data_IF_981844850097
#
_entry.id   IF_981844850097
#
_cell.length_a   1.000
_cell.length_b   1.000
_cell.length_c   1.000
_cell.angle_alpha   90.00
_cell.angle_beta   90.00
_cell.angle_gamma   90.00
#
_symmetry.space_group_name_H-M   'P 1'
#
loop_
_entity.id
_entity.type
_entity.pdbx_description
1 polymer ?
#
# COMPACT_ATOMS: atom_id res chain seq x y z
N UNK A 1 -22.58 27.85 0.40
CA UNK A 1 -23.52 27.25 -0.20
C UNK A 1 -22.42 26.12 -0.92
N UNK A 2 -22.96 24.47 -1.07
CA UNK A 2 -24.09 24.10 0.37
C UNK A 2 -23.27 22.93 1.13
N UNK A 3 -23.41 22.85 2.17
CA UNK A 3 -23.33 21.43 3.15
C UNK A 3 -24.26 20.43 2.56
N UNK A 4 -23.92 18.99 2.17
CA UNK A 4 -25.25 18.22 2.05
C UNK A 4 -24.10 17.13 2.97
N UNK A 5 -24.85 16.72 4.26
CA UNK A 5 -24.49 15.33 4.88
C UNK A 5 -25.28 14.51 4.54
N UNK A 6 -24.87 12.97 4.16
CA UNK A 6 -26.65 12.01 4.24
C UNK A 6 -26.28 11.46 5.82
N UNK A 7 -27.20 11.12 5.98
CA UNK A 7 -27.79 10.53 7.31
C UNK A 7 -27.57 9.23 8.10
N UNK A 8 -26.62 9.40 9.68
CA UNK A 8 -26.56 8.56 10.40
C UNK A 8 -27.95 7.38 10.44
N UNK A 9 -27.91 6.39 9.60
CA UNK A 9 -28.37 4.69 10.71
C UNK A 9 -27.89 4.76 11.62
N UNK A 10 -28.65 4.68 12.35
CA UNK A 10 -28.32 3.39 13.37
C UNK A 10 -28.72 2.33 13.82
N UNK A 11 -28.00 1.42 12.61
CA UNK A 11 -28.20 -0.19 12.43
C UNK A 11 -27.42 -0.93 13.23
N UNK A 12 -28.03 -1.05 14.14
CA UNK A 12 -27.41 -2.19 15.38
C UNK A 12 -27.02 -3.38 14.56
N UNK A 13 -26.13 -4.03 13.65
CA UNK A 13 -26.39 -5.26 13.45
C UNK A 13 -24.64 -5.45 13.90
N UNK A 14 -24.99 -6.21 15.07
CA UNK A 14 -23.95 -7.38 15.79
C UNK A 14 -23.55 -8.83 15.39
N UNK A 15 -22.63 -9.15 14.48
CA UNK A 15 -22.23 -9.72 13.44
C UNK A 15 -21.27 -9.45 12.84
N UNK A 16 -20.01 -9.49 13.39
CA UNK A 16 -18.99 -8.55 12.85
C UNK A 16 -18.54 -9.28 11.88
N UNK A 17 -18.30 -9.32 10.46
CA UNK A 17 -17.40 -9.33 9.43
C UNK A 17 -16.76 -7.97 9.14
N UNK A 18 -15.69 -7.49 10.08
CA UNK A 18 -14.96 -6.89 9.92
C UNK A 18 -14.17 -7.33 8.80
N UNK A 19 -13.56 -6.69 7.67
CA UNK A 19 -12.88 -7.42 6.52
C UNK A 19 -11.34 -7.42 6.90
N UNK A 20 -10.95 -9.10 6.92
CA UNK A 20 -9.61 -9.48 7.08
C UNK A 20 -8.66 -8.41 6.79
N UNK A 21 -7.72 -8.35 8.00
CA UNK A 21 -6.56 -7.67 7.80
C UNK A 21 -5.15 -7.93 6.61
N UNK A 22 -5.67 -9.67 6.01
CA UNK A 22 -4.73 -9.73 4.98
C UNK A 22 -5.59 -8.83 3.87
N UNK A 23 -7.05 -9.31 3.60
CA UNK A 23 -7.52 -8.57 2.71
C UNK A 23 -7.41 -6.70 2.31
N UNK A 24 -7.40 -6.05 3.49
CA UNK A 24 -7.30 -4.90 3.74
C UNK A 24 -5.37 -4.57 3.18
N UNK A 25 -4.78 -4.85 3.57
CA UNK A 25 -3.38 -4.83 2.95
C UNK A 25 -3.01 -5.28 1.71
N UNK A 26 -3.72 -6.31 1.14
CA UNK A 26 -3.70 -6.50 -0.21
C UNK A 26 -4.18 -5.33 -1.13
N UNK A 27 -5.04 -4.63 -0.35
CA UNK A 27 -6.14 -3.40 -1.17
C UNK A 27 -4.94 -2.60 -1.24
N UNK A 28 -4.12 -2.57 0.42
CA UNK A 28 -3.21 -1.23 -0.11
C UNK A 28 -2.03 -1.44 -1.05
N UNK A 29 -1.22 -2.64 -0.88
CA UNK A 29 -0.52 -3.01 -2.08
C UNK A 29 -1.12 -2.89 -3.74
N UNK A 30 -2.05 -2.93 -3.47
CA UNK A 30 -3.06 -2.96 -5.04
C UNK A 30 -2.63 -0.95 -5.64
N UNK A 31 -3.44 -0.63 -4.67
CA UNK A 31 -2.85 0.60 -4.68
C UNK A 31 -1.83 1.68 -4.80
N UNK A 32 -0.78 1.30 -4.57
CA UNK A 32 0.37 1.62 -4.06
C UNK A 32 1.26 0.95 -5.66
N UNK A 33 0.49 -0.08 -6.89
CA UNK A 33 1.14 -0.16 -7.74
C UNK A 33 0.55 0.73 -8.79
N UNK A 34 1.27 0.36 -10.15
CA UNK A 34 0.53 1.35 -11.47
C UNK A 34 -0.51 0.12 -12.27
N UNK A 35 -2.26 0.17 -11.60
CA UNK A 35 -2.90 -1.33 -12.18
C UNK A 35 -3.58 -0.69 -12.92
N UNK A 36 -3.31 0.40 -12.78
CA UNK A 36 -5.30 1.36 -14.15
C UNK A 36 -4.61 2.48 -14.36
N UNK A 37 -5.27 3.20 -15.07
CA UNK A 37 -4.96 4.35 -15.76
C UNK A 37 -4.49 5.58 -14.85
N UNK A 38 -5.25 5.33 -13.69
CA UNK A 38 -5.36 6.65 -12.89
C UNK A 38 -4.53 6.87 -12.00
N UNK A 39 -3.55 5.68 -11.21
CA UNK A 39 -2.58 5.13 -10.64
C UNK A 39 -1.39 5.24 -11.37
N UNK A 40 -1.44 5.37 -13.30
CA UNK A 40 -0.28 5.17 -13.89
C UNK A 40 -0.42 6.59 -13.86
N UNK A 41 -0.96 7.54 -13.79
CA UNK A 41 -1.11 9.10 -13.71
C UNK A 41 -0.04 9.55 -12.62
N UNK A 42 -0.68 8.82 -11.59
CA UNK A 42 -0.19 9.31 -10.09
C UNK A 42 1.45 8.42 -10.18
N UNK A 43 1.54 7.81 -10.75
CA UNK A 43 2.97 6.96 -10.52
C UNK A 43 4.44 8.35 -11.15
N UNK A 44 3.41 8.50 -12.70
CA UNK A 44 4.76 10.08 -13.23
C UNK A 44 4.40 10.64 -12.60
N UNK A 45 3.86 11.12 -11.55
CA UNK A 45 4.25 12.16 -10.65
C UNK A 45 4.81 11.91 -10.04
N UNK A 46 4.62 10.81 -9.35
CA UNK A 46 5.95 10.21 -8.40
C UNK A 46 7.34 10.43 -8.66
N UNK A 47 7.71 9.66 -9.66
CA UNK A 47 8.74 10.06 -10.80
C UNK A 47 9.33 11.65 -11.22
N UNK A 48 8.17 12.26 -11.70
CA UNK A 48 8.68 13.66 -11.86
C UNK A 48 9.00 14.50 -10.68
N UNK A 49 8.64 13.96 -8.86
CA UNK A 49 8.78 14.41 -7.67
C UNK A 49 10.32 13.98 -7.45
N UNK A 50 10.42 13.01 -7.79
CA UNK A 50 11.80 12.14 -7.04
C UNK A 50 12.91 12.55 -8.23
N UNK A 51 13.06 13.28 -9.02
CA UNK A 51 13.50 13.89 -10.27
C UNK A 51 13.52 15.03 -9.74
N UNK A 52 12.72 15.98 -8.94
CA UNK A 52 12.64 17.12 -8.47
C UNK A 52 13.09 17.15 -7.18
N UNK A 53 13.25 16.33 -6.40
CA UNK A 53 13.94 16.76 -4.97
C UNK A 53 15.48 16.03 -5.12
N UNK A 54 15.80 15.15 -6.14
CA UNK A 54 16.94 15.76 -6.21
C UNK A 54 17.57 16.85 -6.42
N UNK A 55 17.10 17.82 -6.16
CA UNK A 55 17.74 19.32 -6.83
C UNK A 55 16.87 20.72 -6.22
N UNK A 56 15.76 20.05 -5.39
CA UNK A 56 15.01 20.88 -5.01
C UNK A 56 14.60 20.51 -3.53
N UNK A 57 14.83 21.69 -2.63
CA UNK A 57 14.68 21.24 -1.17
C UNK A 57 13.25 21.04 -0.61
N UNK A 58 12.04 21.76 -1.51
CA UNK A 58 10.61 21.97 -1.04
C UNK A 58 10.16 20.50 -1.20
N UNK A 59 10.63 20.20 -2.88
CA UNK A 59 10.33 18.86 -3.35
C UNK A 59 11.37 17.63 -2.72
N UNK A 60 11.75 17.79 -2.21
CA UNK A 60 12.52 16.74 -1.12
C UNK A 60 11.56 16.55 0.00
N UNK A 61 11.48 17.26 0.61
CA UNK A 61 10.61 17.70 2.27
C UNK A 61 9.01 17.02 1.92
N UNK A 62 8.07 17.47 0.64
CA UNK A 62 7.60 16.99 0.01
C UNK A 62 7.27 15.60 -0.21
N UNK A 63 8.21 14.70 -0.89
CA UNK A 63 8.63 13.51 -1.26
C UNK A 63 8.96 12.73 0.43
N UNK A 64 9.83 13.27 0.86
CA UNK A 64 9.37 12.87 2.61
C UNK A 64 8.41 12.76 3.42
N UNK A 65 7.67 13.58 3.48
CA UNK A 65 6.52 13.81 4.17
C UNK A 65 5.28 12.61 3.00
N UNK A 66 5.29 12.92 2.08
CA UNK A 66 4.64 11.33 1.14
C UNK A 66 4.73 10.50 1.87
N UNK A 67 6.22 9.77 2.02
CA UNK A 67 6.71 8.44 2.25
C UNK A 67 6.21 8.03 3.51
N UNK A 68 6.29 9.31 4.31
CA UNK A 68 6.13 9.04 5.96
C UNK A 68 4.29 8.89 5.82
N UNK A 69 3.63 9.67 5.20
CA UNK A 69 1.92 9.25 4.98
C UNK A 69 1.83 7.94 4.56
N UNK A 70 2.53 7.12 2.98
CA UNK A 70 2.36 5.69 2.96
C UNK A 70 3.11 4.74 4.01
N UNK A 71 4.39 4.87 4.52
CA UNK A 71 4.66 4.10 5.69
C UNK A 71 3.56 4.03 7.07
N UNK A 72 2.75 4.89 7.40
CA UNK A 72 2.01 5.01 8.30
C UNK A 72 0.37 4.39 8.20
N UNK A 73 0.65 4.38 6.40
CA UNK A 73 -1.01 3.68 5.36
C UNK A 73 -0.66 2.31 5.93
N UNK A 74 0.45 1.99 5.59
CA UNK A 74 1.02 0.20 5.36
C UNK A 74 1.52 -0.40 7.29
N UNK A 75 1.37 0.68 7.71
CA UNK A 75 2.09 0.22 8.96
C UNK A 75 1.02 -0.02 9.87
N UNK A 76 -0.53 0.64 9.87
CA UNK A 76 -1.70 0.82 10.25
C UNK A 76 -2.48 -0.12 10.29
N UNK A 77 -2.06 -1.06 8.93
CA UNK A 77 -2.76 -1.95 8.44
C UNK A 77 -2.20 -3.03 9.05
N UNK A 78 -0.92 -3.18 8.96
CA UNK A 78 -0.16 -4.10 9.98
C UNK A 78 -0.46 -4.62 11.41
N UNK A 79 -0.65 -3.05 11.87
CA UNK A 79 -0.63 -3.42 13.57
C UNK A 79 -2.39 -3.47 13.89
N UNK A 80 -3.32 -3.16 12.73
CA UNK A 80 -4.24 -3.97 13.07
C UNK A 80 -4.48 -5.06 12.72
N UNK A 81 -3.61 -6.09 12.22
CA UNK A 81 -4.11 -7.26 12.14
C UNK A 81 -2.91 -7.91 13.51
N UNK A 82 -2.05 -7.33 13.55
CA UNK A 82 -1.50 -8.09 15.14
C UNK A 82 -2.21 -7.86 15.98
N UNK A 83 -2.94 -6.91 16.79
CA UNK A 83 -4.48 -6.32 17.37
C UNK A 83 -5.12 -7.42 17.20
N UNK A 84 -5.87 -7.88 16.09
CA UNK A 84 -6.50 -8.74 15.85
C UNK A 84 -6.12 -10.41 16.01
N UNK A 85 -5.10 -10.40 15.90
CA UNK A 85 -4.40 -11.51 16.33
C UNK A 85 -4.19 -12.60 14.89
N UNK A 86 -4.43 -11.74 13.85
CA UNK A 86 -4.43 -12.53 12.06
C UNK A 86 -3.20 -12.30 11.43
N UNK A 87 -1.91 -11.62 12.61
CA UNK A 87 -0.83 -11.19 11.94
C UNK A 87 -0.19 -11.81 13.21
N UNK A 88 1.38 -12.09 12.72
CA UNK A 88 2.38 -12.47 13.68
C UNK A 88 2.91 -10.55 14.21
N UNK A 89 3.29 -10.61 15.70
CA UNK A 89 4.41 -9.57 16.25
C UNK A 89 5.87 -9.44 15.34
N UNK A 90 5.93 -8.59 15.06
CA UNK A 90 7.01 -8.20 14.29
C UNK A 90 7.45 -6.33 14.27
N UNK A 91 8.77 -5.93 13.79
CA UNK A 91 9.35 -5.00 13.30
C UNK A 91 8.16 -4.11 12.51
N UNK A 92 7.17 -3.80 12.49
CA UNK A 92 5.99 -3.00 11.60
C UNK A 92 6.73 -1.75 11.02
N UNK A 93 7.86 -0.98 10.90
CA UNK A 93 8.33 -0.07 10.37
C UNK A 93 9.11 -0.69 9.40
N UNK A 94 9.84 -1.84 10.11
CA UNK A 94 10.66 -2.65 8.63
C UNK A 94 9.95 -3.08 7.81
N UNK A 95 8.30 -3.55 7.99
CA UNK A 95 7.47 -4.08 7.11
C UNK A 95 7.40 -3.00 5.99
N UNK A 96 6.93 -1.88 7.24
CA UNK A 96 6.45 -0.81 6.09
C UNK A 96 7.71 -0.25 4.85
N UNK A 97 8.95 -0.38 5.44
CA UNK A 97 9.68 0.01 4.35
C UNK A 97 10.57 -0.85 3.42
N UNK A 98 10.16 -2.08 3.47
CA UNK A 98 9.99 -3.54 2.72
C UNK A 98 9.16 -3.10 1.39
N UNK A 99 7.87 -2.77 2.04
CA UNK A 99 6.65 -3.00 1.50
C UNK A 99 7.40 -1.87 0.44
N UNK A 100 7.60 -0.40 0.78
CA UNK A 100 7.60 0.78 -0.06
C UNK A 100 8.82 0.55 -1.14
N UNK A 101 10.05 0.18 -0.80
CA UNK A 101 11.15 -0.62 -1.36
C UNK A 101 10.84 -1.45 -2.83
N UNK A 102 10.04 -2.10 -2.34
CA UNK A 102 9.52 -3.34 -3.54
C UNK A 102 8.36 -2.87 -4.46
N UNK A 103 7.95 -2.00 -3.79
CA UNK A 103 6.68 -1.47 -4.35
C UNK A 103 7.50 0.05 -5.66
N UNK A 104 8.16 0.58 -4.78
CA UNK A 104 9.01 1.49 -5.89
C UNK A 104 9.82 0.78 -7.34
N UNK A 105 10.35 -0.56 -6.86
CA UNK A 105 11.58 -0.88 -7.61
C UNK A 105 10.73 -1.72 -8.96
N UNK A 106 9.28 -2.36 -8.30
CA UNK A 106 8.58 -3.00 -9.43
C UNK A 106 7.68 -2.02 -10.03
N UNK A 107 7.30 -0.82 -9.51
CA UNK A 107 6.39 0.28 -10.25
C UNK A 107 7.00 1.04 -11.13
N UNK A 108 8.81 1.09 -10.88
CA UNK A 108 9.30 1.22 -12.01
C UNK A 108 9.32 0.90 -13.07
N UNK A 109 10.04 -0.30 -12.90
CA UNK A 109 9.50 -1.80 -13.90
C UNK A 109 8.29 -1.98 -14.75
N UNK A 110 7.32 -1.47 -13.85
CA UNK A 110 5.59 -1.94 -14.72
C UNK A 110 5.36 -0.25 -15.73
N UNK A 111 6.27 0.56 -15.05
CA UNK A 111 5.34 2.21 -15.90
C UNK A 111 6.75 2.21 -17.16
N UNK A 112 7.53 1.32 -17.22
CA UNK A 112 8.69 1.04 -18.60
C UNK A 112 8.01 -0.42 -19.42
N UNK A 113 7.05 -0.72 -18.50
CA UNK A 113 5.82 -2.15 -19.56
C UNK A 113 7.39 -2.98 -19.76
N UNK A 114 8.43 -3.06 -18.62
CA UNK A 114 9.20 -4.54 -19.13
C UNK A 114 8.80 -5.91 -18.73
N UNK A 115 8.65 -6.43 -19.95
CA UNK A 115 8.02 -7.81 -20.41
C UNK A 115 8.26 -9.11 -19.09
N UNK A 116 9.49 -8.58 -18.28
CA UNK A 116 9.17 -9.63 -17.49
C UNK A 116 8.98 -9.55 -16.07
N UNK A 117 8.18 -7.98 -15.66
CA UNK A 117 7.66 -7.70 -14.30
C UNK A 117 5.73 -7.01 -15.41
N UNK A 118 5.06 -7.91 -14.83
CA UNK A 118 3.49 -7.85 -14.98
C UNK A 118 3.29 -7.94 -13.95
N UNK A 119 1.90 -6.92 -13.45
CA UNK A 119 1.05 -6.89 -11.69
C UNK A 119 1.50 -7.89 -11.05
N UNK A 120 1.11 -9.18 -12.07
CA UNK A 120 0.92 -10.33 -10.97
C UNK A 120 2.17 -11.07 -9.94
N UNK A 121 3.06 -10.42 -11.09
CA UNK A 121 4.58 -10.82 -11.04
C UNK A 121 4.40 -9.81 -9.31
N UNK A 122 4.47 -8.51 -9.73
CA UNK A 122 4.99 -7.48 -8.94
C UNK A 122 4.06 -7.88 -7.82
N UNK A 123 2.67 -8.11 -7.42
CA UNK A 123 2.04 -8.26 -6.42
C UNK A 123 2.49 -9.79 -5.55
N UNK A 124 2.90 -11.01 -6.42
CA UNK A 124 3.07 -12.12 -6.18
C UNK A 124 4.66 -11.96 -5.58
N UNK A 125 5.07 -11.09 -5.67
CA UNK A 125 6.97 -10.79 -5.38
C UNK A 125 7.09 -10.37 -3.86
N UNK A 126 5.86 -8.93 -3.97
CA UNK A 126 5.87 -7.97 -2.19
C UNK A 126 4.80 -8.94 -1.03
N UNK A 127 4.36 -10.21 -1.83
CA UNK A 127 3.19 -10.70 -0.99
C UNK A 127 4.09 -11.68 -0.21
N UNK A 128 4.62 -12.50 -1.05
CA UNK A 128 6.14 -13.43 -0.80
C UNK A 128 7.07 -13.04 0.14
N UNK A 129 7.46 -11.89 0.10
CA UNK A 129 8.69 -11.15 0.41
C UNK A 129 8.23 -10.86 2.20
N UNK A 130 7.06 -10.44 2.28
CA UNK A 130 6.22 -10.56 3.78
C UNK A 130 5.26 -11.26 4.63
N UNK A 131 5.02 -11.99 3.43
CA UNK A 131 4.44 -13.43 4.14
C UNK A 131 4.92 -14.10 5.82
N UNK A 132 6.17 -14.57 5.25
CA UNK A 132 6.70 -15.35 6.22
C UNK A 132 6.73 -14.14 7.43
N UNK A 133 6.77 -13.17 7.80
CA UNK A 133 7.35 -12.17 8.77
C UNK A 133 6.03 -11.99 9.21
N UNK A 134 4.86 -12.59 8.50
CA UNK A 134 3.64 -11.30 9.28
C UNK A 134 2.68 -12.93 9.54
N UNK A 135 3.27 -13.81 9.52
CA UNK A 135 3.24 -15.35 9.82
C UNK A 135 1.23 -15.41 8.81
N UNK A 136 1.36 -15.17 7.51
CA UNK A 136 0.07 -15.16 6.85
C UNK A 136 0.44 -15.83 5.63
N UNK A 137 -0.62 -16.66 4.79
CA UNK A 137 -0.07 -17.67 3.12
C UNK A 137 0.48 -17.19 2.34
N UNK A 138 1.68 -17.18 1.89
CA UNK A 138 2.23 -16.46 0.56
C UNK A 138 1.53 -16.08 -0.57
N UNK A 139 0.41 -16.98 -0.84
CA UNK A 139 -0.73 -16.14 -2.09
C UNK A 139 -1.18 -15.32 -1.51
N UNK A 140 -0.94 -14.09 -2.90
CA UNK A 140 -1.64 -13.22 -2.63
C UNK A 140 -2.99 -13.48 -2.92
N UNK A 141 -3.94 -12.37 -2.11
CA UNK A 141 -5.32 -12.85 -2.17
C UNK A 141 -6.32 -12.03 -3.23
N UNK A 142 -6.84 -12.73 -3.37
CA UNK A 142 -8.50 -11.89 -4.64
C UNK A 142 -8.68 -10.85 -4.20
N UNK A 143 -8.86 -9.52 -4.70
CA UNK A 143 -9.28 -8.55 -3.87
C UNK A 143 -9.52 -7.16 -4.66
#
# INVERSE_FOLDING_TARGET
>A
MGSANPPISTDTEDGGDTVPATVVLARILRSMLPSDADLRQDWKLWQELWVRAQRDQTARHLAVDLYDQLHAWVGGAVERGIDSGEFTECDVAAVGTLVQALCDGLGIRLMLDDPRVDLATARSTIWRAIAPVLGIDPVFPEV
#
